data_IF_564925420237
#
_entry.id   IF_564925420237
#
_cell.length_a   1.000
_cell.length_b   1.000
_cell.length_c   1.000
_cell.angle_alpha   90.00
_cell.angle_beta   90.00
_cell.angle_gamma   90.00
#
_symmetry.space_group_name_H-M   'P 1'
#
loop_
_entity.id
_entity.type
_entity.pdbx_description
1 polymer ?
#
# COMPACT_ATOMS: atom_id res chain seq x y z
N UNK A 1 2.69 3.28 -2.88
CA UNK A 1 1.75 2.05 -3.93
C UNK A 1 3.13 1.51 -4.46
N UNK A 2 2.99 0.36 -4.92
CA UNK A 2 4.07 -0.52 -5.58
C UNK A 2 3.75 0.07 -6.98
N UNK A 3 5.29 -0.49 -7.74
CA UNK A 3 5.63 -0.55 -8.97
C UNK A 3 4.92 -1.27 -10.01
N UNK A 4 4.09 -0.84 -10.33
CA UNK A 4 2.87 -2.40 -11.58
C UNK A 4 3.68 -2.21 -12.67
N UNK A 5 3.22 -2.92 -13.48
CA UNK A 5 3.47 -3.29 -15.15
C UNK A 5 1.81 -3.41 -15.58
N UNK A 6 0.99 -2.52 -16.23
CA UNK A 6 -0.27 -2.33 -16.69
C UNK A 6 -0.37 -2.93 -18.02
N UNK A 7 -1.31 -3.88 -18.83
CA UNK A 7 -1.68 -3.90 -19.73
C UNK A 7 -2.90 -3.53 -20.43
N UNK A 8 -2.92 -2.49 -21.37
CA UNK A 8 -4.34 -2.18 -21.85
C UNK A 8 -4.99 -2.88 -22.18
N UNK A 9 -6.56 -3.25 -21.76
CA UNK A 9 -7.64 -4.34 -22.34
C UNK A 9 -8.64 -3.00 -23.33
N UNK A 10 -8.54 -3.76 -24.40
CA UNK A 10 -9.41 -3.76 -25.43
C UNK A 10 -11.02 -4.14 -25.07
N UNK A 11 -12.12 -4.33 -24.87
CA UNK A 11 -13.39 -4.61 -24.02
C UNK A 11 -13.37 -5.93 -25.26
N UNK A 12 -13.39 -6.08 -26.28
CA UNK A 12 -13.64 -6.50 -27.61
C UNK A 12 -12.97 -7.88 -27.76
N UNK A 13 -12.45 -8.26 -26.64
CA UNK A 13 -12.45 -9.61 -27.17
C UNK A 13 -12.68 -10.92 -26.32
N UNK A 14 -13.38 -10.59 -26.14
CA UNK A 14 -14.09 -11.90 -25.02
C UNK A 14 -14.88 -13.00 -26.04
N UNK A 15 -13.69 -13.55 -26.60
CA UNK A 15 -14.11 -14.43 -27.42
C UNK A 15 -13.23 -15.21 -28.31
N UNK A 16 -12.04 -16.10 -27.28
CA UNK A 16 -11.79 -17.73 -28.01
C UNK A 16 -9.82 -17.27 -27.31
N UNK A 17 -10.03 -18.31 -26.31
CA UNK A 17 -9.09 -19.41 -26.60
C UNK A 17 -7.51 -18.27 -25.79
N UNK A 18 -7.18 -19.32 -24.24
CA UNK A 18 -6.27 -19.23 -23.96
C UNK A 18 -4.94 -20.49 -24.30
N UNK A 19 -3.84 -19.73 -25.25
CA UNK A 19 -3.00 -20.21 -25.40
C UNK A 19 -1.95 -19.83 -26.45
N UNK A 20 -2.01 -18.64 -27.05
CA UNK A 20 -1.04 -17.76 -27.43
C UNK A 20 -0.32 -16.77 -27.27
N UNK A 21 0.16 -16.22 -25.69
CA UNK A 21 0.34 -14.85 -25.22
C UNK A 21 1.63 -14.92 -24.63
N UNK A 22 2.48 -16.31 -24.92
CA UNK A 22 3.63 -16.34 -24.02
C UNK A 22 4.59 -15.66 -25.37
N UNK A 23 4.80 -15.74 -26.41
CA UNK A 23 5.31 -15.58 -27.82
C UNK A 23 5.66 -14.00 -27.97
N UNK A 24 4.65 -13.30 -27.47
CA UNK A 24 4.61 -11.66 -28.00
C UNK A 24 5.50 -11.00 -26.89
N UNK A 25 5.44 -11.55 -25.68
CA UNK A 25 5.87 -10.72 -24.33
C UNK A 25 7.46 -10.35 -24.42
N UNK A 26 7.90 -11.28 -25.25
CA UNK A 26 9.29 -11.08 -25.09
C UNK A 26 10.18 -10.15 -26.35
N UNK A 27 9.48 -9.61 -27.12
CA UNK A 27 9.48 -8.47 -27.99
C UNK A 27 9.56 -7.26 -27.54
N UNK A 28 8.61 -6.97 -26.90
CA UNK A 28 7.75 -5.74 -26.27
C UNK A 28 9.05 -5.33 -25.01
N UNK A 29 9.62 -6.10 -24.85
CA UNK A 29 10.10 -5.94 -23.39
C UNK A 29 12.03 -5.25 -24.30
N UNK A 30 11.84 -5.17 -25.32
CA UNK A 30 13.11 -4.76 -25.89
C UNK A 30 13.27 -2.98 -26.55
N UNK A 31 11.71 -2.65 -26.52
CA UNK A 31 11.66 -1.76 -27.85
C UNK A 31 11.38 -0.53 -26.40
N UNK A 32 10.87 -1.03 -25.06
CA UNK A 32 10.38 -0.13 -23.80
C UNK A 32 11.99 0.92 -23.74
N UNK A 33 13.02 0.28 -23.41
CA UNK A 33 14.35 0.64 -23.34
C UNK A 33 14.56 2.15 -24.22
N UNK A 34 14.12 2.37 -25.06
CA UNK A 34 14.23 3.79 -26.00
C UNK A 34 12.82 4.71 -25.67
N UNK A 35 13.10 5.61 -24.68
CA UNK A 35 12.53 6.99 -24.88
C UNK A 35 11.96 7.53 -24.10
N UNK A 36 12.98 7.89 -23.28
CA UNK A 36 12.22 9.33 -22.47
C UNK A 36 12.15 10.79 -23.10
N UNK A 37 10.65 11.49 -23.31
CA UNK A 37 10.62 12.95 -23.03
C UNK A 37 9.29 13.49 -23.02
N UNK A 38 9.11 14.14 -21.24
CA UNK A 38 7.91 14.94 -21.81
C UNK A 38 7.43 15.90 -22.80
N UNK A 39 6.11 16.01 -22.59
CA UNK A 39 5.64 17.51 -22.89
C UNK A 39 3.67 17.61 -22.00
N UNK A 40 3.89 18.30 -21.26
CA UNK A 40 2.72 18.98 -20.93
C UNK A 40 2.21 20.01 -21.88
N UNK A 41 0.78 20.19 -22.03
CA UNK A 41 0.17 21.06 -22.21
C UNK A 41 -1.57 21.65 -22.13
N UNK A 42 -1.14 22.56 -21.45
CA UNK A 42 -2.56 23.16 -20.99
C UNK A 42 -4.01 23.76 -21.79
N UNK A 43 -5.44 23.80 -21.78
CA UNK A 43 -6.11 24.46 -22.40
C UNK A 43 -7.44 23.78 -21.53
N UNK A 44 -8.58 24.88 -21.27
CA UNK A 44 -8.64 26.10 -21.61
C UNK A 44 -10.51 26.33 -21.07
N UNK A 45 -11.02 27.06 -20.54
CA UNK A 45 -12.30 26.93 -20.85
C UNK A 45 -13.29 27.99 -20.99
N UNK A 46 -14.15 27.13 -21.92
CA UNK A 46 -15.15 27.89 -22.38
C UNK A 46 -16.62 27.38 -22.28
N UNK A 47 -17.74 27.97 -21.49
CA UNK A 47 -19.01 27.52 -21.14
C UNK A 47 -19.73 27.91 -22.17
N UNK A 48 -21.20 27.43 -22.25
CA UNK A 48 -22.20 27.81 -23.75
C UNK A 48 -23.40 27.32 -22.57
N UNK A 49 -24.72 28.08 -22.31
CA UNK A 49 -26.19 27.63 -21.67
C UNK A 49 -26.82 26.79 -22.88
N UNK A 50 -27.81 25.67 -22.26
CA UNK A 50 -29.31 25.59 -22.32
C UNK A 50 -29.32 24.83 -23.77
N UNK A 51 -30.80 24.19 -23.26
CA UNK A 51 -32.16 23.37 -23.45
C UNK A 51 -32.26 23.31 -24.83
N UNK A 52 -32.41 22.01 -24.59
CA UNK A 52 -33.61 21.35 -25.45
C UNK A 52 -33.66 19.92 -25.15
N UNK A 53 -35.36 19.25 -24.77
CA UNK A 53 -35.47 18.33 -24.82
C UNK A 53 -35.55 17.64 -26.13
N UNK A 54 -34.89 16.35 -26.57
CA UNK A 54 -35.20 15.84 -27.82
C UNK A 54 -34.97 14.16 -27.19
N UNK A 55 -36.09 13.58 -27.97
CA UNK A 55 -36.39 11.71 -27.32
C UNK A 55 -35.62 11.24 -28.42
N UNK A 56 -34.16 11.25 -28.28
CA UNK A 56 -33.19 10.19 -29.49
C UNK A 56 -32.94 8.78 -28.66
N UNK A 57 -32.54 8.16 -29.42
CA UNK A 57 -32.81 6.71 -28.92
C UNK A 57 -31.40 5.93 -28.26
N UNK A 58 -31.69 5.20 -27.60
CA UNK A 58 -30.60 5.11 -26.31
C UNK A 58 -29.28 4.46 -27.06
N UNK A 59 -28.01 5.28 -27.75
CA UNK A 59 -27.28 4.57 -28.14
C UNK A 59 -26.31 4.81 -26.95
N UNK A 60 -26.06 4.14 -26.21
CA UNK A 60 -24.82 4.49 -25.36
C UNK A 60 -23.71 2.95 -25.66
N UNK A 61 -23.64 3.59 -27.13
CA UNK A 61 -22.20 3.05 -27.69
C UNK A 61 -21.16 3.66 -27.14
N UNK A 62 -20.18 3.57 -26.84
CA UNK A 62 -18.72 4.00 -26.10
C UNK A 62 -18.18 4.45 -27.15
N UNK A 63 -17.87 3.84 -28.21
CA UNK A 63 -17.32 4.13 -29.58
C UNK A 63 -18.21 5.28 -30.16
N UNK A 64 -18.88 5.62 -29.99
CA UNK A 64 -19.16 6.85 -30.29
C UNK A 64 -19.24 8.28 -29.30
N UNK A 65 -18.35 7.95 -28.02
CA UNK A 65 -18.28 8.89 -27.11
C UNK A 65 -16.68 9.48 -27.81
N UNK A 66 -16.67 11.22 -27.53
CA UNK A 66 -15.40 11.76 -27.69
C UNK A 66 -14.79 11.01 -26.60
N UNK A 67 -13.08 11.07 -26.87
CA UNK A 67 -12.33 10.60 -25.89
C UNK A 67 -12.35 11.14 -25.00
N UNK A 68 -12.87 12.54 -24.89
CA UNK A 68 -12.57 13.38 -23.87
C UNK A 68 -13.75 12.48 -22.45
N UNK A 69 -14.40 12.05 -23.27
CA UNK A 69 -15.23 11.17 -21.82
C UNK A 69 -15.19 9.83 -21.76
N UNK A 70 -14.15 9.17 -22.47
CA UNK A 70 -13.92 7.51 -22.09
C UNK A 70 -12.25 7.98 -21.08
N UNK A 71 -13.13 7.31 -20.36
CA UNK A 71 -11.81 6.48 -19.16
C UNK A 71 -10.99 5.68 -19.66
N UNK A 72 -9.88 5.47 -19.67
CA UNK A 72 -8.52 4.63 -20.10
C UNK A 72 -8.68 3.64 -18.58
N UNK A 73 -8.46 2.21 -19.09
CA UNK A 73 -8.70 1.41 -18.24
C UNK A 73 -7.42 0.61 -18.38
N UNK A 74 -6.66 -0.03 -17.50
CA UNK A 74 -6.06 -1.55 -17.33
C UNK A 74 -5.65 -2.53 -16.63
N UNK A 75 -5.10 -3.70 -16.93
CA UNK A 75 -4.92 -4.51 -15.73
C UNK A 75 -4.00 -4.64 -15.54
N UNK A 76 -3.45 -4.82 -13.84
CA UNK A 76 -2.32 -5.20 -13.16
C UNK A 76 -1.61 -6.33 -14.02
N UNK A 77 -0.75 -6.51 -15.08
CA UNK A 77 -0.30 -7.81 -15.25
C UNK A 77 1.10 -8.59 -14.00
N UNK A 78 1.75 -7.37 -13.40
CA UNK A 78 2.83 -7.83 -13.02
C UNK A 78 2.91 -6.95 -11.70
N UNK A 79 4.10 -7.25 -10.48
CA UNK A 79 4.15 -5.93 -9.72
C UNK A 79 5.75 -6.18 -9.74
N UNK A 80 6.60 -5.24 -10.56
CA UNK A 80 7.64 -4.83 -10.40
C UNK A 80 8.48 -4.75 -9.16
N UNK A 81 8.08 -3.26 -8.69
CA UNK A 81 9.13 -3.39 -6.90
C UNK A 81 7.64 -2.87 -5.54
N UNK A 82 8.07 -4.57 -4.96
CA UNK A 82 6.99 -3.77 -3.53
C UNK A 82 7.69 -2.86 -2.79
N UNK A 83 6.95 -1.54 -2.94
CA UNK A 83 7.51 -0.48 -2.04
C UNK A 83 6.49 0.09 -0.73
N UNK A 84 5.01 -0.41 -1.10
CA UNK A 84 5.02 -0.48 -0.07
C UNK A 84 5.46 -1.45 1.31
N UNK A 85 5.26 -0.70 3.13
CA UNK A 85 5.56 -1.24 3.91
C UNK A 85 5.20 -2.72 4.26
N UNK A 86 3.60 -2.94 3.93
CA UNK A 86 3.08 -4.00 4.18
C UNK A 86 2.74 -4.28 5.51
N UNK A 87 3.45 -3.44 6.78
CA UNK A 87 2.85 -3.57 7.64
C UNK A 87 1.37 -2.57 7.96
N UNK A 88 0.71 -2.97 8.55
CA UNK A 88 -0.78 -1.89 8.39
C UNK A 88 -1.47 -2.30 9.95
N UNK A 89 -1.66 -0.74 10.49
CA UNK A 89 -2.49 -1.19 11.97
C UNK A 89 -3.83 -1.44 11.48
N UNK A 90 -4.50 -2.27 12.61
CA UNK A 90 -6.06 -2.56 12.28
C UNK A 90 -6.46 -3.39 13.81
N UNK A 91 -7.28 -4.20 13.53
CA UNK A 91 -8.12 -5.04 14.54
C UNK A 91 -8.20 -6.14 14.53
N UNK A 92 -8.05 -7.11 15.49
CA UNK A 92 -8.32 -8.95 14.85
C UNK A 92 -9.81 -9.38 15.15
N UNK A 93 -10.50 -10.18 14.64
CA UNK A 93 -11.57 -10.83 14.99
C UNK A 93 -11.76 -12.36 14.67
N UNK A 94 -12.13 -12.90 15.17
CA UNK A 94 -12.52 -14.48 14.81
C UNK A 94 -13.07 -14.48 13.87
N UNK A 95 -13.21 -15.99 13.14
CA UNK A 95 -13.68 -15.69 11.76
C UNK A 95 -15.20 -15.93 11.81
N UNK A 96 -16.08 -15.86 11.14
CA UNK A 96 -17.55 -15.86 11.63
C UNK A 96 -18.12 -17.57 11.46
N UNK A 97 -17.29 -18.35 10.65
CA UNK A 97 -17.53 -19.94 10.13
C UNK A 97 -16.98 -21.01 11.24
N UNK A 98 -17.56 -21.22 12.23
CA UNK A 98 -16.89 -22.07 13.42
C UNK A 98 -16.53 -23.48 13.00
N UNK A 99 -17.22 -23.92 11.89
CA UNK A 99 -17.04 -25.21 11.50
C UNK A 99 -15.48 -25.55 10.43
N UNK A 100 -15.36 -24.07 10.39
CA UNK A 100 -14.12 -24.65 9.00
C UNK A 100 -12.49 -24.43 10.03
N UNK A 101 -11.73 -25.65 9.25
CA UNK A 101 -10.68 -25.40 9.42
C UNK A 101 -9.94 -24.42 9.75
N UNK A 102 -9.99 -23.39 9.20
CA UNK A 102 -9.56 -22.24 8.99
C UNK A 102 -10.00 -21.23 10.37
N UNK A 103 -11.61 -21.11 11.06
CA UNK A 103 -11.40 -21.03 12.39
C UNK A 103 -11.02 -21.59 13.33
N UNK A 104 -10.17 -22.54 13.17
CA UNK A 104 -9.23 -23.27 14.19
C UNK A 104 -8.06 -22.70 14.34
N UNK A 105 -7.59 -22.11 12.79
CA UNK A 105 -5.52 -21.73 12.92
C UNK A 105 -5.71 -20.41 12.79
N UNK A 106 -7.10 -19.78 12.75
CA UNK A 106 -6.79 -18.29 11.93
C UNK A 106 -7.64 -17.30 12.79
N UNK A 107 -7.14 -16.01 12.86
CA UNK A 107 -8.45 -14.98 13.41
C UNK A 107 -8.09 -14.14 11.53
N UNK A 108 -9.40 -13.00 11.92
CA UNK A 108 -9.04 -11.80 10.31
C UNK A 108 -8.54 -10.93 11.24
N UNK A 109 -7.31 -10.03 10.43
CA UNK A 109 -7.20 -8.86 10.86
C UNK A 109 -7.59 -8.07 9.88
N UNK A 110 -8.25 -6.88 10.15
CA UNK A 110 -9.00 -5.94 9.56
C UNK A 110 -8.22 -4.48 10.00
N UNK A 111 -7.57 -3.92 8.76
CA UNK A 111 -6.58 -2.81 8.75
C UNK A 111 -7.33 -1.94 8.93
N UNK A 112 -6.97 -0.47 9.30
CA UNK A 112 -7.98 1.08 9.55
C UNK A 112 -7.67 1.64 7.88
N UNK A 113 -6.65 1.09 7.18
CA UNK A 113 -6.52 1.77 5.82
C UNK A 113 -7.07 0.71 4.95
N UNK A 114 -8.15 1.04 4.40
CA UNK A 114 -9.39 1.03 3.31
C UNK A 114 -8.62 -0.39 1.80
N UNK A 115 -7.70 1.04 1.54
CA UNK A 115 -6.24 0.51 0.68
C UNK A 115 -5.85 -0.56 0.95
N UNK A 116 -5.46 -1.32 1.90
CA UNK A 116 -5.05 -2.48 2.45
C UNK A 116 -6.05 -3.62 2.54
N UNK A 117 -5.72 -4.66 2.07
CA UNK A 117 -6.55 -5.80 2.22
C UNK A 117 -6.76 -6.56 3.94
N UNK A 118 -7.96 -7.07 4.12
CA UNK A 118 -7.96 -7.74 5.13
C UNK A 118 -6.77 -9.30 5.16
N UNK A 119 -6.28 -9.79 5.75
CA UNK A 119 -5.42 -10.45 6.03
C UNK A 119 -5.76 -11.93 7.32
N UNK A 120 -5.58 -12.61 6.89
CA UNK A 120 -5.81 -14.49 8.18
C UNK A 120 -4.38 -14.44 8.64
N UNK A 121 -4.41 -14.04 10.14
CA UNK A 121 -3.12 -14.16 11.11
C UNK A 121 -3.65 -15.52 12.03
N UNK A 122 -2.49 -15.77 12.11
CA UNK A 122 -2.63 -17.08 12.90
C UNK A 122 -2.83 -16.80 14.45
N UNK A 123 -4.18 -18.36 14.68
CA UNK A 123 -4.15 -17.78 16.01
C UNK A 123 -3.13 -17.90 17.17
N UNK A 124 -1.73 -18.25 16.52
CA UNK A 124 -0.41 -18.73 17.62
C UNK A 124 0.18 -17.20 17.74
N UNK A 125 -0.12 -16.56 16.50
CA UNK A 125 0.56 -15.09 16.67
C UNK A 125 -0.48 -13.90 17.46
N UNK A 126 -1.43 -14.92 18.00
CA UNK A 126 -2.59 -13.61 18.94
C UNK A 126 -2.27 -13.58 20.25
N UNK A 127 -2.84 -12.90 20.97
CA UNK A 127 -2.90 -12.81 22.31
C UNK A 127 -3.85 -14.35 22.60
N UNK A 128 -2.95 -15.09 23.77
CA UNK A 128 -3.42 -16.85 24.36
C UNK A 128 -4.78 -16.81 24.52
N UNK A 129 -5.18 -15.80 25.58
CA UNK A 129 -6.40 -15.45 25.60
C UNK A 129 -7.73 -14.77 24.78
N UNK A 130 -7.34 -14.33 23.23
CA UNK A 130 -8.29 -13.92 22.20
C UNK A 130 -9.36 -14.65 22.54
N UNK A 131 -8.93 -15.97 21.88
CA UNK A 131 -10.10 -16.96 21.86
C UNK A 131 -11.24 -17.37 22.79
N UNK A 132 -10.55 -16.92 24.08
CA UNK A 132 -11.19 -16.67 25.03
C UNK A 132 -12.62 -15.71 25.44
N UNK A 133 -11.59 -14.72 25.07
CA UNK A 133 -11.66 -13.06 25.23
C UNK A 133 -11.90 -12.47 24.27
N UNK A 134 -12.78 -12.48 22.91
CA UNK A 134 -12.58 -11.59 21.98
C UNK A 134 -13.34 -10.27 22.20
N UNK A 135 -13.97 -9.95 23.06
CA UNK A 135 -14.33 -8.65 22.84
C UNK A 135 -13.62 -7.61 23.96
N UNK A 136 -12.39 -8.58 24.82
CA UNK A 136 -11.73 -7.32 25.14
C UNK A 136 -10.58 -6.80 24.07
N UNK A 137 -10.45 -7.26 23.33
CA UNK A 137 -9.70 -6.80 22.14
C UNK A 137 -10.66 -5.94 21.09
N UNK A 138 -11.55 -5.98 21.11
CA UNK A 138 -12.87 -5.22 20.09
C UNK A 138 -12.22 -4.03 19.54
N UNK A 139 -11.55 -2.82 20.92
CA UNK A 139 -10.56 -1.89 20.58
C UNK A 139 -9.45 -1.58 20.94
N UNK A 140 -8.68 -2.80 20.60
CA UNK A 140 -7.40 -2.91 20.73
C UNK A 140 -6.48 -2.83 19.50
N UNK A 141 -5.55 -1.79 18.73
CA UNK A 141 -5.02 -1.51 18.04
C UNK A 141 -3.95 -2.55 18.16
N UNK A 142 -3.74 -3.61 16.51
CA UNK A 142 -2.37 -4.12 16.28
C UNK A 142 -1.91 -4.09 15.04
N UNK A 143 -0.42 -4.20 15.05
CA UNK A 143 0.08 -3.96 13.92
C UNK A 143 0.38 -5.68 12.82
N UNK A 144 -0.03 -5.31 11.94
CA UNK A 144 0.03 -7.03 11.21
C UNK A 144 0.89 -6.41 9.76
N UNK A 145 2.03 -7.48 9.48
CA UNK A 145 2.67 -7.72 8.18
C UNK A 145 2.23 -8.63 7.14
N UNK A 146 1.68 -8.02 6.25
CA UNK A 146 1.01 -9.00 4.86
C UNK A 146 2.32 -9.41 4.46
N UNK A 147 2.18 -10.81 4.87
CA UNK A 147 3.59 -11.91 3.86
C UNK A 147 3.42 -12.38 2.72
N UNK A 148 1.97 -12.89 2.60
CA UNK A 148 1.76 -13.28 1.02
C UNK A 148 0.61 -12.99 0.70
N UNK A 149 -0.31 -13.24 -0.52
CA UNK A 149 -1.52 -13.02 -1.09
C UNK A 149 -1.50 -14.18 -2.32
N UNK A 150 -1.67 -15.17 -2.08
CA UNK A 150 -2.30 -16.00 -3.01
C UNK A 150 -3.20 -16.21 -4.05
N UNK A 151 -3.45 -15.79 -5.33
CA UNK A 151 -4.05 -15.81 -6.22
C UNK A 151 -5.43 -16.54 -5.99
N UNK A 152 -5.78 -17.54 -5.07
CA UNK A 152 -6.77 -18.66 -4.71
C UNK A 152 -7.30 -17.87 -3.89
N UNK A 153 -6.81 -16.84 -2.97
CA UNK A 153 -7.62 -16.51 -1.70
C UNK A 153 -7.60 -15.24 -1.62
N UNK A 154 -8.84 -14.51 -1.14
CA UNK A 154 -9.27 -13.72 -1.44
C UNK A 154 -9.33 -12.62 -0.35
N UNK A 155 -8.49 -12.93 0.74
CA UNK A 155 -7.39 -12.28 1.82
C UNK A 155 -6.08 -12.74 2.01
N UNK A 156 -5.54 -11.26 1.97
CA UNK A 156 -4.01 -12.04 2.04
C UNK A 156 -3.61 -12.80 3.56
N UNK A 157 -2.31 -13.08 3.58
CA UNK A 157 -1.69 -14.20 4.49
C UNK A 157 -1.34 -13.31 5.29
N UNK A 158 -1.25 -12.65 6.86
CA UNK A 158 -0.46 -11.71 7.53
C UNK A 158 0.02 -12.43 8.76
N UNK A 159 1.07 -11.97 9.27
CA UNK A 159 1.67 -11.99 10.54
C UNK A 159 1.09 -10.83 11.39
N UNK A 160 0.63 -11.70 12.72
CA UNK A 160 1.02 -9.96 13.91
C UNK A 160 2.01 -9.86 14.79
N UNK A 161 2.27 -8.81 14.67
CA UNK A 161 3.76 -8.48 15.05
C UNK A 161 3.69 -7.77 16.55
N UNK A 162 2.97 -7.25 16.67
CA UNK A 162 2.19 -6.37 18.44
C UNK A 162 0.83 -6.00 18.57
N UNK A 163 0.90 -5.89 19.73
CA UNK A 163 -0.65 -4.99 19.79
C UNK A 163 0.06 -3.62 20.03
N UNK A 164 -0.52 -2.32 20.10
CA UNK A 164 -0.40 -1.16 20.41
C UNK A 164 -0.76 -0.99 21.70
N UNK A 165 -2.05 -0.87 21.50
CA UNK A 165 -3.08 -0.16 22.88
C UNK A 165 -4.27 0.24 22.06
N UNK A 166 -5.10 0.79 22.99
CA UNK A 166 -6.47 1.51 22.67
C UNK A 166 -6.19 1.76 21.58
N UNK A 167 -7.66 1.96 20.58
CA UNK A 167 -7.69 3.09 19.59
C UNK A 167 -8.22 4.27 19.94
N UNK A 168 -7.84 5.01 19.59
CA UNK A 168 -8.22 6.58 19.93
C UNK A 168 -6.90 7.47 21.20
N UNK A 169 -6.33 5.95 21.32
CA UNK A 169 -5.17 7.03 22.60
C UNK A 169 -3.68 7.21 21.62
N UNK A 170 -3.35 8.73 22.33
CA UNK A 170 -2.38 9.02 21.26
C UNK A 170 -1.05 8.30 20.94
N UNK A 171 -0.64 7.69 22.03
CA UNK A 171 0.74 6.84 21.89
C UNK A 171 0.58 5.59 20.93
N UNK A 172 -0.65 4.64 21.24
CA UNK A 172 -0.93 3.68 20.37
C UNK A 172 -0.97 4.23 18.55
N UNK A 173 -2.03 5.02 18.41
CA UNK A 173 -2.26 5.46 17.09
C UNK A 173 -0.93 6.53 16.20
N UNK A 174 -0.06 6.86 17.03
CA UNK A 174 1.64 7.44 16.99
C UNK A 174 2.68 6.14 16.30
N UNK A 175 2.76 5.40 17.55
CA UNK A 175 3.49 4.29 16.77
C UNK A 175 2.86 3.73 15.62
N UNK A 176 1.34 3.20 15.65
CA UNK A 176 1.22 3.06 14.32
C UNK A 176 0.81 3.52 13.19
N UNK A 177 1.19 4.68 13.47
CA UNK A 177 1.45 5.48 12.21
C UNK A 177 3.00 5.53 11.46
N UNK A 178 3.61 5.50 12.56
CA UNK A 178 5.34 5.62 12.60
C UNK A 178 5.29 3.49 11.58
N UNK A 179 5.04 2.70 12.20
CA UNK A 179 5.25 1.57 11.74
C UNK A 179 4.27 1.18 10.37
N UNK A 180 3.53 1.83 9.72
CA UNK A 180 2.88 1.62 8.66
C UNK A 180 3.61 2.17 7.76
N UNK A 181 4.25 2.84 7.73
CA UNK A 181 4.66 3.90 6.52
C UNK A 181 7.09 3.75 6.87
N UNK A 182 6.60 2.82 7.49
CA UNK A 182 7.83 2.32 7.62
C UNK A 182 9.21 2.78 8.34
N UNK A 183 9.07 4.02 9.34
CA UNK A 183 9.70 4.94 9.86
C UNK A 183 10.44 4.41 11.14
N UNK A 184 11.79 4.15 11.01
CA UNK A 184 12.77 3.80 12.48
C UNK A 184 12.57 4.62 13.15
N UNK A 185 11.84 4.13 14.73
CA UNK A 185 12.35 4.88 15.65
C UNK A 185 12.90 4.03 16.80
N UNK A 186 13.20 3.41 16.61
CA UNK A 186 14.44 2.38 17.51
C UNK A 186 15.26 3.45 17.97
N UNK A 187 15.64 3.10 19.26
CA UNK A 187 17.37 3.76 19.86
C UNK A 187 18.21 3.67 18.83
N UNK A 188 19.40 4.86 18.55
CA UNK A 188 20.72 4.89 17.57
C UNK A 188 21.23 3.76 18.65
N UNK A 189 22.45 2.76 17.40
CA UNK A 189 22.88 1.63 18.25
C UNK A 189 24.28 2.35 18.06
N UNK A 190 24.89 1.34 18.89
CA UNK A 190 26.20 1.49 19.79
C UNK A 190 27.20 2.27 18.67
N UNK A 191 27.12 1.59 17.54
CA UNK A 191 27.98 1.88 16.81
C UNK A 191 27.81 3.55 15.96
N UNK A 192 26.57 4.21 15.85
CA UNK A 192 26.62 4.88 15.67
C UNK A 192 26.69 6.01 16.31
N UNK A 193 26.39 5.73 17.83
CA UNK A 193 26.51 6.88 19.30
C UNK A 193 28.45 6.57 19.23
N UNK A 194 29.03 5.61 19.15
CA UNK A 194 31.13 6.00 18.91
C UNK A 194 30.97 6.89 18.48
N UNK A 195 30.09 7.63 16.72
CA UNK A 195 30.67 8.32 16.28
C UNK A 195 30.51 9.86 16.32
N UNK A 196 29.73 9.92 17.70
CA UNK A 196 29.92 11.28 18.35
C UNK A 196 30.98 11.53 18.93
N UNK A 197 31.04 13.21 18.97
CA UNK A 197 32.09 13.23 19.98
C UNK A 197 32.31 12.97 21.44
N UNK A 198 33.24 12.47 22.23
CA UNK A 198 33.02 11.27 23.28
C UNK A 198 33.73 12.20 24.07
N UNK A 199 34.70 13.33 23.99
CA UNK A 199 34.79 14.72 25.25
C UNK A 199 33.90 15.17 25.14
N UNK A 200 32.97 15.42 26.18
CA UNK A 200 32.02 16.04 27.11
C UNK A 200 33.03 16.76 27.54
N UNK A 201 32.14 18.13 28.21
CA UNK A 201 31.80 18.93 27.24
C UNK A 201 32.39 18.92 25.78
N UNK A 202 31.30 19.83 25.38
CA UNK A 202 32.33 19.25 23.49
C UNK A 202 32.50 20.61 23.44
N UNK A 203 33.92 21.18 23.23
CA UNK A 203 34.10 22.49 22.57
C UNK A 203 35.17 22.45 21.72
N UNK A 204 34.94 23.12 20.54
CA UNK A 204 35.11 23.23 19.44
C UNK A 204 37.06 23.65 19.76
N UNK A 205 38.37 23.09 19.17
CA UNK A 205 39.67 22.77 19.24
C UNK A 205 40.35 24.24 18.37
N UNK A 206 41.47 24.71 19.76
CA UNK A 206 42.01 25.86 19.19
C UNK A 206 42.38 26.07 17.93
N UNK A 207 42.85 24.77 17.04
CA UNK A 207 43.58 24.91 16.04
C UNK A 207 42.11 25.09 14.92
N UNK A 208 40.75 24.56 15.16
CA UNK A 208 39.38 24.79 14.42
C UNK A 208 38.99 25.95 14.59
N UNK A 209 39.35 26.77 15.86
CA UNK A 209 38.79 28.14 15.77
C UNK A 209 39.68 28.94 14.80
N UNK A 210 40.90 28.79 14.52
CA UNK A 210 42.05 29.62 14.19
C UNK A 210 41.37 29.55 12.55
N UNK A 211 41.65 28.62 12.26
CA UNK A 211 40.84 28.33 10.65
C UNK A 211 39.67 29.26 10.05
N UNK A 212 38.91 29.26 11.18
CA UNK A 212 37.52 29.34 10.59
C UNK A 212 37.48 30.61 10.82
N UNK A 213 36.24 31.49 10.31
CA UNK A 213 36.04 32.87 10.37
C UNK A 213 35.26 33.11 11.77
N UNK A 214 35.65 34.35 12.83
CA UNK A 214 35.59 34.12 13.49
C UNK A 214 33.69 35.71 13.07
N UNK A 215 32.69 35.06 13.34
CA UNK A 215 31.45 35.87 13.72
C UNK A 215 30.54 36.18 14.59
N UNK A 216 31.05 35.70 15.92
CA UNK A 216 30.30 35.57 17.17
C UNK A 216 30.16 37.41 17.50
#
# INVERSE_FOLDING_TARGET
PDVIIEAQFDDNDAEHGQDHLQDTLADDIKKLSLDTTEKAKAGGIAGVHSTKQDDGPKVNDPRLLPDTFLQRTAKVVFILEKKHSRAATGFIKLLADKNSELYRRCAMFSPVDHRVPRAYVSLADCPPDFVTRPEDYSNMLFICRIVDWKEDSNFATGQLAKSLGQAGEIEPETEGILMEYGVDFSDFSPEALECLPQSLPWVISPGELAKRRDLR
#
